data_IF_720141549781
#
_entry.id   IF_720141549781
#
_cell.length_a   1.000
_cell.length_b   1.000
_cell.length_c   1.000
_cell.angle_alpha   90.00
_cell.angle_beta   90.00
_cell.angle_gamma   90.00
#
_symmetry.space_group_name_H-M   'P 1'
#
loop_
_entity.id
_entity.type
_entity.pdbx_description
1 polymer ?
#
# COMPACT_ATOMS: atom_id res chain seq x y z
N UNK A 1 -44.65 -14.25 -13.35
CA UNK A 1 -44.43 -13.51 -14.20
C UNK A 1 -42.68 -12.84 -12.77
N UNK A 2 -41.80 -13.48 -13.09
CA UNK A 2 -40.66 -12.83 -12.47
C UNK A 2 -39.48 -12.79 -13.07
N UNK A 3 -39.46 -11.47 -14.17
CA UNK A 3 -38.55 -11.10 -15.06
C UNK A 3 -38.33 -10.18 -15.36
N UNK A 4 -37.81 -9.34 -14.24
CA UNK A 4 -37.77 -7.69 -13.94
C UNK A 4 -36.39 -7.05 -13.35
N UNK A 5 -36.22 -8.32 -11.94
CA UNK A 5 -34.95 -8.08 -11.21
C UNK A 5 -33.72 -8.76 -12.24
N UNK A 6 -33.57 -9.65 -12.05
CA UNK A 6 -32.24 -10.89 -12.97
C UNK A 6 -32.17 -9.73 -14.37
N UNK A 7 -32.68 -9.02 -14.64
CA UNK A 7 -31.78 -8.07 -15.77
C UNK A 7 -31.06 -7.29 -15.66
N UNK A 8 -31.59 -6.45 -14.11
CA UNK A 8 -30.84 -4.96 -13.92
C UNK A 8 -29.35 -5.53 -13.34
N UNK A 9 -29.54 -6.68 -11.94
CA UNK A 9 -27.88 -7.14 -12.12
C UNK A 9 -26.89 -7.62 -12.80
N UNK A 10 -27.72 -8.71 -13.86
CA UNK A 10 -27.05 -8.89 -14.94
C UNK A 10 -26.13 -7.61 -15.66
N UNK A 11 -26.92 -6.71 -16.14
CA UNK A 11 -26.50 -5.31 -16.93
C UNK A 11 -25.67 -4.68 -16.32
N UNK A 12 -25.37 -4.70 -14.68
CA UNK A 12 -24.25 -3.85 -14.23
C UNK A 12 -22.80 -4.60 -13.91
N UNK A 13 -23.35 -6.39 -13.81
CA UNK A 13 -22.05 -6.76 -13.97
C UNK A 13 -21.16 -7.12 -14.76
N UNK A 14 -21.97 -6.96 -16.48
CA UNK A 14 -21.17 -6.44 -17.41
C UNK A 14 -21.02 -5.24 -17.52
N UNK A 15 -21.46 -4.29 -17.09
CA UNK A 15 -20.84 -3.16 -17.54
C UNK A 15 -19.62 -2.82 -16.81
N UNK A 16 -19.58 -3.80 -15.43
CA UNK A 16 -18.36 -3.51 -14.37
C UNK A 16 -17.46 -4.30 -15.35
N UNK A 17 -17.28 -5.59 -15.88
CA UNK A 17 -17.01 -5.84 -16.70
C UNK A 17 -16.47 -5.37 -17.87
N UNK A 18 -16.88 -4.28 -18.79
CA UNK A 18 -16.54 -3.66 -19.59
C UNK A 18 -15.62 -2.90 -19.31
N UNK A 19 -15.73 -1.99 -17.96
CA UNK A 19 -15.25 -1.03 -17.25
C UNK A 19 -13.78 -1.27 -16.65
N UNK A 20 -13.76 -2.78 -16.25
CA UNK A 20 -12.36 -3.51 -15.94
C UNK A 20 -11.57 -3.69 -17.11
N UNK A 21 -11.83 -4.25 -18.19
CA UNK A 21 -11.32 -4.17 -19.41
C UNK A 21 -10.55 -3.30 -20.12
N UNK A 22 -11.75 -1.67 -20.01
CA UNK A 22 -11.12 -0.38 -20.49
C UNK A 22 -10.08 -0.16 -19.72
N UNK A 23 -10.39 -0.30 -18.07
CA UNK A 23 -8.95 0.01 -17.22
C UNK A 23 -7.99 -0.60 -17.39
N UNK A 24 -8.31 -1.57 -17.86
CA UNK A 24 -6.61 -2.49 -18.14
C UNK A 24 -6.33 -2.10 -19.91
N UNK A 25 -6.74 -0.99 -20.63
CA UNK A 25 -6.60 -0.53 -21.32
C UNK A 25 -6.66 -1.69 -23.11
N UNK A 26 -7.54 -2.83 -22.72
CA UNK A 26 -7.55 -4.34 -23.46
C UNK A 26 -9.02 -3.39 -24.57
N UNK A 27 -9.00 -3.39 -25.04
CA UNK A 27 -10.05 -4.03 -27.02
C UNK A 27 -10.39 -5.14 -26.75
N UNK A 28 -11.78 -5.05 -26.90
CA UNK A 28 -12.42 -6.69 -27.03
C UNK A 28 -11.78 -7.87 -27.89
N UNK A 29 -10.90 -7.36 -28.77
CA UNK A 29 -10.09 -8.12 -29.39
C UNK A 29 -8.49 -8.45 -28.79
N UNK A 30 -8.23 -7.75 -28.19
CA UNK A 30 -7.40 -7.89 -27.21
C UNK A 30 -7.57 -8.95 -26.10
N UNK A 31 -8.49 -8.82 -25.19
CA UNK A 31 -9.23 -9.49 -24.30
C UNK A 31 -9.63 -11.39 -25.17
N UNK A 32 -10.49 -10.68 -26.31
CA UNK A 32 -10.53 -12.50 -26.92
C UNK A 32 -9.24 -12.96 -27.60
N UNK A 33 -8.32 -12.50 -27.59
CA UNK A 33 -6.90 -13.06 -27.94
C UNK A 33 -6.51 -13.65 -26.79
N UNK A 34 -6.07 -13.12 -25.61
CA UNK A 34 -5.76 -13.63 -23.99
C UNK A 34 -6.61 -15.11 -23.82
N UNK A 35 -8.02 -14.79 -24.28
CA UNK A 35 -8.81 -15.76 -23.64
C UNK A 35 -8.57 -17.02 -24.41
N UNK A 36 -8.17 -17.01 -25.74
CA UNK A 36 -7.97 -17.95 -27.23
C UNK A 36 -9.84 -18.13 -27.39
N UNK A 37 -10.53 -16.68 -27.46
CA UNK A 37 -12.10 -16.90 -27.99
C UNK A 37 -11.95 -15.90 -29.69
N UNK A 38 -13.09 -16.03 -30.37
CA UNK A 38 -13.13 -15.10 -31.09
C UNK A 38 -13.25 -13.93 -30.84
N UNK A 39 -13.10 -12.85 -31.09
CA UNK A 39 -13.73 -11.11 -30.92
C UNK A 39 -15.22 -11.22 -30.46
N UNK A 40 -16.11 -12.20 -31.11
CA UNK A 40 -17.76 -12.11 -31.24
C UNK A 40 -17.78 -12.98 -29.60
N UNK A 41 -17.08 -13.35 -29.01
CA UNK A 41 -17.42 -13.58 -27.73
C UNK A 41 -17.73 -13.19 -27.10
N UNK A 42 -16.69 -11.81 -26.74
CA UNK A 42 -16.34 -10.68 -26.11
C UNK A 42 -17.61 -9.41 -26.34
N UNK A 43 -17.80 -9.47 -27.72
CA UNK A 43 -18.86 -8.41 -27.92
C UNK A 43 -20.27 -9.00 -27.49
N UNK A 44 -20.64 -10.50 -27.97
CA UNK A 44 -21.83 -10.73 -27.38
C UNK A 44 -22.14 -10.56 -25.71
N UNK A 45 -21.12 -10.94 -24.78
CA UNK A 45 -21.85 -10.66 -23.73
C UNK A 45 -21.67 -9.25 -23.24
N UNK A 46 -20.86 -8.37 -23.30
CA UNK A 46 -20.30 -6.92 -23.31
C UNK A 46 -21.69 -6.31 -24.33
N UNK A 47 -22.58 -6.96 -25.14
CA UNK A 47 -23.85 -6.41 -25.61
C UNK A 47 -25.05 -6.83 -24.91
N UNK A 48 -24.89 -8.41 -24.16
CA UNK A 48 -25.49 -8.80 -23.56
C UNK A 48 -26.73 -9.92 -24.11
N UNK A 49 -26.28 -10.04 -25.47
CA UNK A 49 -26.63 -11.31 -26.23
C UNK A 49 -26.34 -12.68 -25.99
N UNK A 50 -24.97 -12.55 -24.77
CA UNK A 50 -25.00 -14.04 -24.34
C UNK A 50 -24.71 -13.77 -22.75
N UNK A 51 -25.32 -14.83 -21.90
CA UNK A 51 -24.85 -14.85 -20.94
C UNK A 51 -23.59 -15.44 -20.15
N UNK A 52 -22.49 -15.10 -19.17
CA UNK A 52 -21.63 -15.75 -18.85
C UNK A 52 -21.95 -16.64 -17.73
N UNK A 53 -21.43 -18.12 -17.96
CA UNK A 53 -21.35 -18.46 -16.73
C UNK A 53 -19.89 -18.57 -15.39
N UNK A 54 -19.63 -19.00 -14.42
CA UNK A 54 -18.79 -18.56 -13.17
C UNK A 54 -17.82 -19.17 -13.65
N UNK A 55 -17.47 -20.34 -14.58
CA UNK A 55 -16.19 -20.52 -15.30
C UNK A 55 -15.41 -19.82 -16.42
N UNK A 56 -16.70 -19.01 -17.30
CA UNK A 56 -16.07 -18.14 -18.30
C UNK A 56 -15.81 -16.81 -17.75
N UNK A 57 -16.65 -16.51 -16.09
CA UNK A 57 -16.09 -15.38 -15.47
C UNK A 57 -14.63 -15.23 -15.12
N UNK A 58 -14.07 -16.08 -14.13
CA UNK A 58 -13.09 -16.70 -13.64
C UNK A 58 -11.89 -16.72 -14.96
N UNK A 59 -11.85 -17.27 -15.67
CA UNK A 59 -11.33 -16.97 -16.94
C UNK A 59 -10.75 -15.24 -17.91
N UNK A 60 -12.36 -14.77 -17.44
CA UNK A 60 -12.24 -13.38 -17.86
C UNK A 60 -11.29 -12.39 -17.28
N UNK A 61 -11.41 -13.14 -15.86
CA UNK A 61 -10.92 -11.72 -14.72
C UNK A 61 -9.35 -12.43 -14.30
N UNK A 62 -9.11 -13.75 -14.83
CA UNK A 62 -7.56 -13.95 -14.92
C UNK A 62 -7.12 -13.65 -16.10
N UNK A 63 -7.81 -13.16 -17.41
CA UNK A 63 -7.30 -12.65 -18.33
C UNK A 63 -7.19 -11.29 -18.33
N UNK A 64 -7.78 -10.46 -17.23
CA UNK A 64 -7.84 -8.74 -17.27
C UNK A 64 -6.90 -9.02 -15.58
N UNK A 65 -6.15 -10.12 -15.13
CA UNK A 65 -4.77 -9.90 -14.40
C UNK A 65 -5.77 -9.15 -12.93
N UNK A 66 -7.38 -9.24 -12.92
CA UNK A 66 -7.80 -9.16 -11.39
C UNK A 66 -8.34 -10.19 -10.76
N UNK A 67 -8.60 -9.64 -9.46
CA UNK A 67 -9.20 -11.14 -8.45
C UNK A 67 -10.16 -10.93 -8.69
N UNK A 68 -10.90 -12.28 -8.93
CA UNK A 68 -12.35 -12.35 -9.42
C UNK A 68 -13.03 -11.53 -8.20
N UNK A 69 -12.88 -11.82 -7.05
CA UNK A 69 -13.06 -11.53 -5.49
C UNK A 69 -13.45 -9.91 -5.53
N UNK A 70 -12.44 -9.23 -6.49
CA UNK A 70 -12.50 -7.90 -6.35
C UNK A 70 -13.44 -7.10 -7.35
N UNK A 71 -13.84 -7.86 -7.98
CA UNK A 71 -15.27 -7.30 -9.11
C UNK A 71 -16.28 -7.95 -8.86
N UNK A 72 -16.86 -8.97 -8.02
CA UNK A 72 -17.61 -8.96 -7.00
C UNK A 72 -17.85 -8.54 -5.96
N UNK A 73 -17.10 -8.03 -5.69
CA UNK A 73 -17.16 -6.86 -4.47
C UNK A 73 -17.84 -5.27 -4.73
N UNK A 74 -17.05 -5.49 -6.34
CA UNK A 74 -17.50 -4.09 -6.78
C UNK A 74 -19.20 -4.00 -6.92
N UNK A 75 -19.40 -5.74 -7.52
CA UNK A 75 -20.79 -5.76 -7.99
C UNK A 75 -21.40 -5.82 -7.06
N UNK A 76 -21.27 -6.28 -5.73
CA UNK A 76 -21.60 -6.25 -4.42
C UNK A 76 -22.63 -5.00 -4.12
N UNK A 77 -21.18 -4.00 -4.18
CA UNK A 77 -21.51 -1.87 -3.77
C UNK A 77 -22.59 -1.70 -5.05
N UNK A 78 -22.37 -2.53 -6.27
CA UNK A 78 -22.91 -1.52 -7.40
C UNK A 78 -24.51 -2.26 -7.47
N UNK A 79 -25.13 -3.42 -6.71
CA UNK A 79 -26.40 -4.30 -6.64
C UNK A 79 -27.09 -3.73 -5.53
N UNK A 80 -26.22 -2.85 -4.44
CA UNK A 80 -26.82 -2.87 -3.23
C UNK A 80 -26.73 -3.92 -2.17
N UNK A 81 -26.33 -5.44 -2.37
CA UNK A 81 -26.30 -6.58 -1.58
C UNK A 81 -25.77 -6.58 -1.01
N UNK A 82 -24.71 -5.36 -0.44
CA UNK A 82 -23.97 -5.11 0.86
C UNK A 82 -24.63 -4.42 1.60
N UNK A 83 -25.28 -5.19 2.60
CA UNK A 83 -26.14 -3.99 3.56
C UNK A 83 -25.41 -3.34 4.81
N UNK A 84 -24.14 -2.91 4.73
CA UNK A 84 -23.21 -1.73 4.92
C UNK A 84 -23.19 -0.31 4.56
N UNK A 85 -23.14 -1.02 2.89
CA UNK A 85 -22.89 0.51 2.15
C UNK A 85 -23.76 0.31 0.73
N UNK A 86 -24.72 1.53 0.95
CA UNK A 86 -25.83 1.89 0.00
C UNK A 86 -25.00 2.08 -1.12
N UNK A 87 -25.32 1.72 -2.15
CA UNK A 87 -24.81 1.78 -3.68
C UNK A 87 -25.27 3.20 -4.61
N UNK A 88 -24.37 4.02 -4.80
CA UNK A 88 -24.36 5.05 -5.34
C UNK A 88 -24.40 6.38 -4.88
N UNK A 89 -24.08 6.00 -3.74
CA UNK A 89 -23.87 7.27 -2.05
C UNK A 89 -22.45 6.94 -2.19
N UNK A 90 -21.54 7.94 -2.36
CA UNK A 90 -20.36 8.11 -2.04
C UNK A 90 -20.42 8.75 -0.41
N UNK A 91 -19.30 9.17 0.21
CA UNK A 91 -19.35 9.62 1.87
C UNK A 91 -19.87 10.91 1.80
N UNK A 92 -19.34 11.55 0.75
CA UNK A 92 -20.14 12.78 0.61
C UNK A 92 -21.24 13.12 0.48
N UNK A 93 -22.28 12.04 -0.35
CA UNK A 93 -23.20 11.87 -0.65
C UNK A 93 -24.13 11.61 0.52
N UNK A 94 -23.66 10.81 1.47
CA UNK A 94 -24.19 10.26 2.69
C UNK A 94 -24.30 11.35 3.65
N UNK A 95 -22.96 12.33 3.95
CA UNK A 95 -23.12 13.41 4.45
C UNK A 95 -24.12 14.51 4.28
N UNK A 96 -23.91 14.53 2.89
CA UNK A 96 -24.96 15.43 2.53
C UNK A 96 -24.50 16.95 2.19
N UNK A 97 -22.63 16.64 1.55
CA UNK A 97 -21.48 17.26 1.45
C UNK A 97 -21.03 17.58 -0.11
N UNK A 98 -20.64 19.00 -0.50
CA UNK A 98 -20.30 18.69 -1.74
C UNK A 98 -18.83 18.66 -1.76
N UNK A 99 -17.68 17.92 -2.88
CA UNK A 99 -16.08 18.21 -2.77
C UNK A 99 -15.64 19.72 -2.40
N UNK A 100 -16.18 20.75 -2.43
CA UNK A 100 -15.83 21.80 -2.37
C UNK A 100 -16.13 22.07 -0.81
N UNK A 101 -17.37 21.67 -0.43
CA UNK A 101 -17.25 21.99 1.18
C UNK A 101 -15.90 21.01 2.14
N UNK A 102 -15.98 20.04 1.71
CA UNK A 102 -15.12 18.98 2.04
C UNK A 102 -14.01 19.17 2.03
N UNK A 103 -13.50 20.04 0.75
CA UNK A 103 -12.43 20.81 0.69
C UNK A 103 -11.68 21.45 1.73
N UNK A 104 -12.88 22.54 1.96
CA UNK A 104 -12.45 23.42 2.81
C UNK A 104 -12.39 23.39 4.15
N UNK A 105 -13.14 22.01 4.90
CA UNK A 105 -12.75 21.45 6.08
C UNK A 105 -11.28 20.99 5.93
N UNK A 106 -11.02 20.18 4.61
CA UNK A 106 -9.80 19.84 4.69
C UNK A 106 -9.14 20.71 5.13
N UNK A 107 -8.45 21.53 4.12
CA UNK A 107 -7.91 23.04 4.29
C UNK A 107 -8.14 23.64 5.66
N UNK A 108 -9.17 24.19 6.85
CA UNK A 108 -9.25 24.38 7.77
C UNK A 108 -8.52 23.56 8.47
N UNK A 109 -8.79 22.50 8.80
CA UNK A 109 -8.36 21.24 9.84
C UNK A 109 -6.92 20.42 9.49
N UNK A 110 -5.95 20.87 9.71
CA UNK A 110 -4.68 20.39 9.53
C UNK A 110 -4.52 18.91 9.90
N UNK A 111 -5.12 18.56 11.29
CA UNK A 111 -5.04 17.88 11.99
C UNK A 111 -5.81 16.27 10.71
N UNK A 112 -6.97 16.80 10.82
CA UNK A 112 -7.60 15.86 9.22
C UNK A 112 -6.95 15.85 7.80
N UNK A 113 -6.15 16.57 7.45
CA UNK A 113 -5.41 17.10 6.44
C UNK A 113 -4.36 16.01 6.34
N UNK A 114 -3.93 16.34 7.79
CA UNK A 114 -2.76 14.87 7.65
C UNK A 114 -2.98 13.43 7.98
N UNK A 115 -3.79 13.65 8.29
CA UNK A 115 -4.38 11.87 8.56
C UNK A 115 -5.04 11.71 6.88
N UNK A 116 -5.53 12.07 6.64
CA UNK A 116 -5.84 11.89 4.83
C UNK A 116 -4.66 11.83 4.60
N UNK A 117 -3.66 12.50 4.57
CA UNK A 117 -2.20 12.15 3.62
C UNK A 117 -1.97 11.28 4.02
N UNK A 118 -1.83 10.73 4.86
CA UNK A 118 -1.19 9.38 5.29
C UNK A 118 -1.78 7.82 4.45
N UNK A 119 -3.20 7.94 4.88
CA UNK A 119 -3.84 6.98 3.64
C UNK A 119 -4.17 7.42 2.43
N UNK A 120 -3.49 8.51 1.75
CA UNK A 120 -3.53 8.32 0.48
C UNK A 120 -2.04 7.87 0.24
N UNK A 121 -1.26 8.75 0.81
CA UNK A 121 0.37 8.14 0.43
C UNK A 121 0.51 6.50 0.60
N UNK A 122 -0.46 5.72 1.62
CA UNK A 122 -0.47 4.21 1.24
C UNK A 122 -1.10 3.75 0.10
N UNK A 123 -1.84 4.48 -0.47
CA UNK A 123 -2.68 3.77 -1.61
C UNK A 123 -1.72 4.35 -3.07
N UNK A 124 -0.88 5.66 -2.79
CA UNK A 124 -0.08 5.80 -3.81
C UNK A 124 1.06 5.30 -4.00
N UNK A 125 1.73 4.53 -2.68
CA UNK A 125 2.63 3.63 -2.57
C UNK A 125 2.17 2.91 -3.91
N UNK A 126 1.40 1.96 -3.01
CA UNK A 126 1.02 0.83 -3.91
C UNK A 126 0.15 1.10 -5.55
N UNK A 127 -0.08 1.88 -5.88
CA UNK A 127 -0.27 2.42 -7.05
C UNK A 127 1.20 2.92 -7.64
N UNK A 128 2.14 3.30 -7.30
CA UNK A 128 3.33 3.57 -8.06
C UNK A 128 4.58 2.48 -7.65
N UNK A 129 4.51 1.75 -7.28
CA UNK A 129 5.92 0.62 -6.43
C UNK A 129 5.56 -0.52 -6.75
N UNK A 130 4.24 -1.05 -6.60
CA UNK A 130 3.77 -2.25 -6.16
C UNK A 130 3.32 -3.00 -7.53
N UNK A 131 3.46 -2.06 -8.67
CA UNK A 131 3.74 -2.96 -9.99
C UNK A 131 4.34 -3.25 -10.74
N UNK A 132 5.41 -3.45 -9.79
CA UNK A 132 6.93 -4.16 -10.49
C UNK A 132 7.31 -5.70 -10.38
N UNK A 133 7.09 -6.39 -11.63
CA UNK A 133 7.56 -7.58 -11.69
C UNK A 133 8.19 -8.99 -10.87
N UNK A 134 8.94 -8.23 -10.33
CA UNK A 134 8.54 -8.84 -8.81
C UNK A 134 8.61 -9.12 -7.45
N UNK A 135 7.34 -8.03 -7.73
CA UNK A 135 6.66 -7.91 -6.41
C UNK A 135 5.37 -8.88 -6.81
N UNK A 136 5.08 -10.05 -6.27
CA UNK A 136 4.08 -11.27 -6.28
C UNK A 136 2.99 -10.77 -5.98
N UNK A 137 2.94 -10.38 -4.73
CA UNK A 137 2.12 -10.07 -3.74
C UNK A 137 2.14 -8.86 -2.65
N UNK A 138 1.19 -7.94 -2.22
CA UNK A 138 1.23 -7.18 -1.00
C UNK A 138 -0.28 -7.57 -0.34
N UNK A 139 -0.15 -7.33 0.83
CA UNK A 139 -1.24 -7.23 1.87
C UNK A 139 -0.97 -6.54 3.10
N UNK A 140 -1.88 -6.27 4.02
CA UNK A 140 -1.84 -5.37 5.24
C UNK A 140 -2.16 -6.34 6.24
N UNK A 141 -1.36 -6.61 7.52
CA UNK A 141 -1.81 -7.52 8.46
C UNK A 141 -2.68 -6.80 9.40
N UNK A 142 -3.75 -7.94 9.91
CA UNK A 142 -4.83 -7.06 9.92
C UNK A 142 -4.83 -6.64 11.35
N UNK A 143 -5.92 -5.92 11.77
CA UNK A 143 -5.69 -4.95 12.82
C UNK A 143 -5.91 -5.62 14.08
N UNK A 144 -7.01 -6.52 14.12
CA UNK A 144 -6.88 -7.29 15.15
C UNK A 144 -5.88 -8.31 16.11
N UNK A 145 -4.87 -8.58 15.36
CA UNK A 145 -3.50 -9.07 15.88
C UNK A 145 -2.87 -8.77 16.49
N UNK A 146 -2.40 -7.83 17.80
CA UNK A 146 -1.46 -7.10 18.24
C UNK A 146 0.00 -7.33 18.14
N UNK A 147 0.29 -8.49 17.67
CA UNK A 147 1.49 -9.01 17.27
C UNK A 147 2.24 -8.48 16.21
N UNK A 148 1.47 -8.54 15.38
CA UNK A 148 1.87 -7.35 13.75
C UNK A 148 0.80 -6.12 13.23
N UNK A 149 1.03 -5.15 13.80
CA UNK A 149 0.74 -4.49 13.65
C UNK A 149 0.77 -3.49 12.37
N UNK A 150 -0.32 -2.88 11.35
CA UNK A 150 -0.45 -1.86 11.19
C UNK A 150 0.85 -1.58 9.35
N UNK A 151 2.25 -2.85 9.44
CA UNK A 151 2.81 -2.98 8.47
C UNK A 151 2.45 -3.55 7.08
N UNK A 152 2.77 -2.76 6.05
CA UNK A 152 2.66 -3.33 4.70
C UNK A 152 3.54 -4.07 4.40
N UNK A 153 3.40 -5.88 4.03
CA UNK A 153 3.99 -6.48 3.47
C UNK A 153 3.75 -6.72 1.60
N UNK A 154 5.55 -7.23 1.58
CA UNK A 154 5.00 -7.16 0.04
C UNK A 154 6.13 -8.52 -0.01
N UNK A 155 5.73 -9.46 -0.88
CA UNK A 155 6.21 -10.60 -1.58
C UNK A 155 7.19 -10.30 -2.83
N UNK A 156 8.84 -9.81 -2.45
CA UNK A 156 9.65 -9.77 -3.64
C UNK A 156 10.27 -10.65 -3.56
N UNK A 157 10.80 -10.97 -4.68
CA UNK A 157 11.06 -12.31 -5.36
C UNK A 157 10.83 -13.97 -4.13
N UNK A 158 10.11 -13.75 -3.83
CA UNK A 158 9.49 -14.95 -2.96
C UNK A 158 9.82 -14.51 -1.46
N UNK A 159 10.19 -13.72 -1.28
CA UNK A 159 11.05 -13.34 0.49
C UNK A 159 9.59 -11.91 0.94
N UNK A 160 9.13 -11.96 2.30
CA UNK A 160 8.50 -11.35 2.66
C UNK A 160 9.46 -9.97 3.52
N UNK A 161 9.15 -8.81 2.73
CA UNK A 161 10.00 -7.55 3.40
C UNK A 161 8.95 -6.62 3.93
N UNK A 162 8.88 -5.91 5.05
CA UNK A 162 7.82 -5.24 5.49
C UNK A 162 8.35 -3.40 5.60
N UNK A 163 7.75 -3.03 4.71
CA UNK A 163 7.32 -1.81 4.41
C UNK A 163 6.54 -0.51 5.29
N UNK A 164 7.42 0.34 5.67
CA UNK A 164 6.71 1.43 6.81
C UNK A 164 6.61 2.56 5.91
N UNK A 165 5.53 3.05 5.80
CA UNK A 165 5.02 4.48 5.24
C UNK A 165 4.44 5.29 5.64
N UNK A 166 5.10 6.37 5.76
CA UNK A 166 5.28 7.77 6.15
C UNK A 166 4.98 9.13 5.40
N UNK A 167 4.54 9.67 6.34
CA UNK A 167 4.55 10.94 5.62
C UNK A 167 5.75 12.54 6.14
N UNK A 168 5.90 13.36 5.52
CA UNK A 168 6.27 15.09 5.91
C UNK A 168 5.41 15.48 7.03
N UNK A 169 6.19 15.93 8.43
CA UNK A 169 5.42 16.96 9.05
C UNK A 169 5.37 17.69 8.12
N UNK A 170 4.09 18.63 8.47
CA UNK A 170 3.91 19.90 7.35
C UNK A 170 4.51 20.54 8.12
N UNK A 171 4.45 21.38 9.47
CA UNK A 171 5.53 22.60 9.94
C UNK A 171 7.24 22.44 9.75
N UNK A 172 7.59 21.34 9.78
CA UNK A 172 9.09 20.92 9.57
C UNK A 172 9.77 21.57 8.01
N UNK A 173 9.02 21.51 7.28
CA UNK A 173 9.07 21.99 5.82
C UNK A 173 9.96 23.16 5.72
N UNK A 174 10.84 23.01 4.59
CA UNK A 174 11.39 24.25 4.63
C UNK A 174 12.16 24.37 3.06
N UNK A 175 12.79 25.00 2.71
CA UNK A 175 13.40 25.20 1.29
C UNK A 175 14.72 26.60 1.75
N UNK A 176 16.12 25.60 1.60
CA UNK A 176 17.64 26.22 1.59
C UNK A 176 17.73 26.20 0.60
N UNK A 177 18.45 27.39 -0.17
CA UNK A 177 18.74 27.39 -2.02
C UNK A 177 17.55 26.64 -2.55
N UNK A 178 17.95 25.62 -2.92
CA UNK A 178 17.73 24.29 -4.13
C UNK A 178 17.36 22.68 -2.87
N UNK A 179 17.52 23.40 -2.54
CA UNK A 179 16.98 21.61 -1.17
C UNK A 179 15.71 22.11 -0.51
N UNK A 180 15.36 20.64 -0.61
CA UNK A 180 13.92 20.58 0.64
C UNK A 180 14.15 20.38 1.42
N UNK A 181 13.80 20.19 2.43
CA UNK A 181 14.01 19.47 3.88
C UNK A 181 13.02 19.51 4.47
N UNK A 182 13.02 18.56 5.19
CA UNK A 182 11.30 18.31 5.96
C UNK A 182 11.73 17.22 7.13
N UNK A 183 11.30 16.34 7.87
CA UNK A 183 11.00 15.89 9.27
C UNK A 183 9.74 14.93 8.74
N UNK A 184 10.00 13.20 9.01
CA UNK A 184 9.18 12.07 8.85
C UNK A 184 9.06 11.74 10.46
N UNK A 185 8.05 11.61 10.88
CA UNK A 185 7.78 11.29 12.21
C UNK A 185 7.58 9.45 12.02
N UNK A 186 8.74 8.52 12.63
CA UNK A 186 9.49 7.18 12.22
C UNK A 186 8.92 6.41 13.49
N UNK A 187 7.94 6.83 14.43
CA UNK A 187 7.32 5.84 15.53
C UNK A 187 6.05 5.24 15.19
N UNK A 188 5.35 4.09 16.26
CA UNK A 188 4.60 3.42 16.38
C UNK A 188 3.61 4.41 16.78
N UNK A 189 2.31 4.23 16.60
CA UNK A 189 1.35 4.79 16.78
C UNK A 189 0.71 5.22 18.11
N UNK A 190 0.86 4.45 18.75
CA UNK A 190 1.13 3.87 20.54
C UNK A 190 2.38 3.56 21.17
N UNK A 191 2.40 3.61 22.39
CA UNK A 191 3.18 3.52 23.57
C UNK A 191 3.09 1.76 23.46
N UNK A 192 4.34 0.99 23.13
CA UNK A 192 3.83 -0.20 23.61
C UNK A 192 5.28 -0.67 24.44
N UNK A 193 5.44 -1.79 25.42
CA UNK A 193 6.48 -2.71 25.61
C UNK A 193 7.29 -3.51 24.56
N UNK A 194 8.60 -3.03 24.29
CA UNK A 194 9.28 -3.80 23.99
C UNK A 194 10.71 -4.13 24.61
N UNK A 195 10.72 -5.66 24.41
CA UNK A 195 12.10 -6.12 25.15
C UNK A 195 13.22 -5.93 24.44
N UNK A 196 14.40 -5.73 24.73
CA UNK A 196 15.65 -5.24 24.40
C UNK A 196 16.56 -6.59 24.53
N UNK A 197 17.79 -6.38 23.19
CA UNK A 197 18.91 -7.14 23.75
C UNK A 197 19.95 -7.51 25.03
N UNK A 198 19.65 -6.86 25.86
CA UNK A 198 19.76 -6.43 27.10
C UNK A 198 18.98 -6.84 28.26
N UNK A 199 17.64 -7.72 27.69
CA UNK A 199 16.93 -8.26 28.33
C UNK A 199 15.79 -6.92 29.28
N UNK A 200 16.27 -6.02 28.94
CA UNK A 200 15.40 -4.76 29.49
C UNK A 200 14.13 -4.57 28.81
N UNK A 201 13.13 -3.97 29.38
CA UNK A 201 11.41 -4.23 28.73
C UNK A 201 11.36 -2.18 28.99
N UNK A 202 11.14 -1.43 27.86
CA UNK A 202 11.08 -0.23 27.57
C UNK A 202 9.41 0.01 27.08
N UNK A 203 8.66 0.84 27.72
CA UNK A 203 7.63 1.26 27.05
C UNK A 203 7.74 2.65 26.62
N UNK A 204 7.68 2.60 25.16
CA UNK A 204 8.14 3.16 23.97
C UNK A 204 7.25 3.42 22.56
N UNK A 205 7.05 4.60 21.95
CA UNK A 205 6.41 4.92 20.63
C UNK A 205 7.87 4.15 19.75
N UNK A 206 8.88 4.20 20.11
CA UNK A 206 10.01 4.23 19.19
C UNK A 206 9.98 2.53 18.74
N UNK A 207 10.10 2.92 17.18
CA UNK A 207 10.28 1.39 16.29
C UNK A 207 11.79 0.91 17.06
N UNK A 208 11.94 -0.52 16.84
CA UNK A 208 13.23 -1.06 16.87
C UNK A 208 14.18 -1.17 15.11
N UNK A 209 15.49 -1.29 15.70
CA UNK A 209 16.19 -1.31 14.44
C UNK A 209 15.77 -2.84 13.92
N UNK A 210 15.25 -3.14 12.77
CA UNK A 210 15.28 -4.25 11.82
C UNK A 210 13.56 -4.49 12.83
N UNK A 211 12.90 -3.90 13.11
CA UNK A 211 11.68 -3.83 12.89
C UNK A 211 10.56 -4.10 11.55
N UNK A 212 11.04 -3.22 10.83
CA UNK A 212 10.73 -3.67 9.40
C UNK A 212 11.74 -2.78 8.39
N UNK A 213 11.80 -3.78 6.95
CA UNK A 213 12.93 -3.65 6.40
C UNK A 213 13.25 -2.29 5.33
N UNK A 214 12.30 -1.66 5.04
CA UNK A 214 12.35 -0.89 4.29
C UNK A 214 11.09 0.79 4.88
N UNK A 215 11.86 2.02 4.77
CA UNK A 215 11.03 2.80 5.10
C UNK A 215 10.31 3.74 3.48
N UNK A 216 9.37 4.34 4.02
CA UNK A 216 8.77 4.79 2.45
C UNK A 216 8.39 5.96 2.86
N UNK A 217 9.32 7.52 2.66
CA UNK A 217 8.33 8.51 2.75
C UNK A 217 8.05 9.40 1.99
N UNK A 218 6.41 9.43 1.80
CA UNK A 218 5.77 10.52 0.89
C UNK A 218 6.09 12.06 1.36
N UNK A 219 6.91 12.16 0.31
CA UNK A 219 7.54 13.57 -0.11
C UNK A 219 6.36 14.72 -0.60
N UNK A 220 5.03 14.89 -0.88
CA UNK A 220 4.24 15.59 -1.67
C UNK A 220 4.30 16.93 -1.42
N UNK A 221 4.36 17.03 0.28
CA UNK A 221 4.36 18.30 0.50
C UNK A 221 5.54 19.26 -0.10
N UNK A 222 6.61 19.17 -0.76
CA UNK A 222 7.86 19.55 -0.81
C UNK A 222 7.54 20.61 -2.35
N UNK A 223 7.06 19.81 -3.22
CA UNK A 223 6.53 20.07 -4.59
C UNK A 223 5.16 19.79 -4.98
N UNK A 224 4.07 19.25 -3.93
CA UNK A 224 2.57 18.79 -4.75
C UNK A 224 2.59 17.96 -5.47
N UNK A 225 4.18 17.09 -5.70
CA UNK A 225 4.00 16.14 -6.85
C UNK A 225 3.88 14.47 -5.67
N UNK A 226 3.40 13.42 -6.32
CA UNK A 226 3.29 12.44 -5.48
C UNK A 226 4.76 11.76 -5.67
N UNK A 227 5.30 11.88 -5.37
CA UNK A 227 7.21 11.38 -5.03
C UNK A 227 7.34 10.91 -3.31
N UNK A 228 8.08 9.54 -3.58
CA UNK A 228 8.80 8.74 -2.22
C UNK A 228 10.12 8.72 -2.45
N UNK A 229 10.69 8.89 -1.23
CA UNK A 229 12.06 8.52 -0.88
C UNK A 229 12.11 7.44 -0.23
N UNK A 230 13.63 6.82 -0.39
CA UNK A 230 13.62 5.29 0.81
C UNK A 230 14.47 5.19 1.61
N UNK A 231 14.36 4.57 2.52
CA UNK A 231 15.58 4.32 3.33
C UNK A 231 15.40 2.70 3.58
N UNK A 232 16.59 1.76 4.02
CA UNK A 232 16.75 0.84 4.56
C UNK A 232 16.26 1.02 6.31
N UNK A 233 15.99 0.20 7.12
CA UNK A 233 15.84 0.53 9.11
C UNK A 233 17.17 0.57 9.31
N UNK A 234 17.95 -0.85 8.78
CA UNK A 234 18.84 -0.07 9.16
C UNK A 234 20.24 1.15 8.80
N UNK A 235 20.08 1.65 7.96
CA UNK A 235 20.85 2.83 7.61
C UNK A 235 19.61 4.19 8.48
N UNK A 236 19.13 4.02 8.91
CA UNK A 236 18.28 5.41 9.97
C UNK A 236 19.14 5.38 11.10
N UNK A 237 19.19 6.47 11.16
CA UNK A 237 19.95 7.23 12.59
C UNK A 237 18.90 6.59 13.73
N UNK A 238 19.87 6.62 14.98
CA UNK A 238 19.49 6.08 16.38
C UNK A 238 19.09 6.58 17.11
N UNK A 239 18.72 6.39 18.02
CA UNK A 239 18.09 7.18 19.46
C UNK A 239 19.31 8.44 19.99
N UNK A 240 19.28 9.30 20.26
CA UNK A 240 20.54 10.24 20.50
C UNK A 240 19.54 10.55 21.80
N UNK A 241 18.68 9.72 22.48
CA UNK A 241 18.15 10.41 24.33
C UNK A 241 18.83 9.80 24.95
N UNK A 242 19.89 10.70 25.89
CA UNK A 242 20.91 10.25 26.78
C UNK A 242 20.25 9.36 27.75
N UNK A 243 18.73 9.39 28.17
CA UNK A 243 18.19 8.83 29.29
C UNK A 243 18.45 7.33 28.97
N UNK A 244 18.87 6.87 27.80
CA UNK A 244 18.72 5.35 27.44
C UNK A 244 20.34 4.88 28.10
N UNK A 245 20.11 3.96 27.68
CA UNK A 245 21.29 3.15 27.95
C UNK A 245 22.05 2.80 26.26
N UNK A 246 23.23 2.74 26.18
CA UNK A 246 24.04 2.43 25.04
C UNK A 246 22.92 1.41 24.30
N UNK A 247 23.51 0.38 24.52
CA UNK A 247 21.98 -0.84 24.19
C UNK A 247 20.90 -0.53 23.63
N UNK A 248 19.98 0.33 24.76
CA UNK A 248 18.91 1.18 24.16
C UNK A 248 19.18 1.81 22.85
N UNK A 249 19.87 2.66 23.26
CA UNK A 249 20.30 3.63 22.15
C UNK A 249 20.14 3.59 20.41
N UNK A 250 21.35 2.27 20.59
CA UNK A 250 21.58 1.55 19.65
C UNK A 250 20.27 0.69 19.01
N UNK A 251 19.45 0.00 19.38
CA UNK A 251 18.17 -0.65 19.29
C UNK A 251 17.24 0.34 18.93
N UNK A 252 17.21 1.43 19.31
CA UNK A 252 15.78 2.25 18.85
C UNK A 252 16.16 3.19 17.98
N UNK A 253 15.16 3.53 16.88
CA UNK A 253 15.09 4.38 15.99
C UNK A 253 14.94 5.74 16.47
N UNK A 254 15.37 6.86 16.11
CA UNK A 254 14.87 8.34 16.23
C UNK A 254 13.64 8.78 15.60
N UNK A 255 12.89 9.19 16.65
CA UNK A 255 11.56 9.17 16.28
C UNK A 255 11.21 10.35 14.77
N UNK A 256 11.67 11.12 14.80
CA UNK A 256 11.82 12.32 13.80
C UNK A 256 13.70 12.09 12.87
N UNK A 257 13.01 11.91 11.75
CA UNK A 257 14.00 11.66 10.54
C UNK A 257 14.29 12.64 9.58
N UNK A 258 15.69 13.76 9.53
CA UNK A 258 15.33 14.34 8.24
C UNK A 258 15.30 14.07 7.15
N UNK A 259 14.70 14.65 6.22
CA UNK A 259 14.10 14.40 4.90
C UNK A 259 14.27 15.16 4.09
N UNK A 260 15.62 14.65 2.59
CA UNK A 260 15.17 15.96 1.67
C UNK A 260 15.00 15.51 0.37
N UNK A 261 14.75 16.31 -0.45
CA UNK A 261 14.79 16.20 -1.92
C UNK A 261 15.54 17.46 -2.80
N UNK A 262 16.57 17.18 -3.79
CA UNK A 262 16.83 15.80 -3.88
C UNK A 262 17.10 14.61 -2.74
N UNK A 263 17.17 13.56 -2.65
CA UNK A 263 17.40 12.66 -1.73
C UNK A 263 18.68 12.79 -1.26
N UNK A 264 19.02 12.61 -0.18
CA UNK A 264 20.42 12.43 0.14
C UNK A 264 20.69 11.34 1.26
N UNK A 265 21.56 10.77 0.76
CA UNK A 265 22.13 9.35 2.33
C UNK A 265 21.45 9.67 3.32
N UNK A 266 20.76 8.46 4.04
CA UNK A 266 20.69 7.41 3.38
C UNK A 266 19.35 6.64 2.18
N UNK A 267 18.91 8.30 2.14
CA UNK A 267 17.57 8.36 1.03
C UNK A 267 17.55 7.82 -0.53
N UNK A 268 17.32 7.40 -0.84
CA UNK A 268 17.09 7.03 -2.16
C UNK A 268 15.66 7.33 -2.82
N UNK A 269 16.10 7.81 -3.97
CA UNK A 269 14.26 7.96 -4.89
C UNK A 269 13.36 6.56 -5.92
N UNK A 270 14.58 5.54 -5.38
CA UNK A 270 14.20 4.56 -5.84
C UNK A 270 14.46 3.11 -5.00
N UNK A 271 13.21 2.74 -4.79
CA UNK A 271 12.99 1.28 -3.82
C UNK A 271 14.05 -0.05 -4.11
N UNK A 272 13.95 -0.72 -5.64
CA UNK A 272 14.22 -1.33 -6.19
C UNK A 272 15.84 -1.86 -5.74
N UNK A 273 16.45 -1.11 -5.79
CA UNK A 273 18.17 -1.31 -6.25
C UNK A 273 18.41 -1.53 -3.85
N UNK A 274 17.43 -1.01 -3.06
CA UNK A 274 17.80 -1.16 -1.64
C UNK A 274 16.85 -2.41 -1.46
N UNK A 275 15.49 -3.05 -2.11
CA UNK A 275 15.46 -4.17 -2.03
C UNK A 275 16.12 -5.26 -2.30
N UNK A 276 16.82 -5.25 -3.25
CA UNK A 276 17.59 -6.29 -4.04
C UNK A 276 19.10 -6.32 -2.93
N UNK A 277 19.48 -5.48 -2.36
CA UNK A 277 20.13 -5.27 -1.63
C UNK A 277 19.75 -5.95 -0.42
N UNK A 278 18.51 -5.98 0.31
CA UNK A 278 18.47 -6.36 1.36
C UNK A 278 17.78 -7.83 1.23
N UNK A 279 17.67 -8.04 0.08
CA UNK A 279 17.67 -9.80 -0.78
C UNK A 279 18.72 -10.53 -0.26
N UNK A 280 19.51 -9.73 -1.15
CA UNK A 280 21.32 -10.42 -0.67
C UNK A 280 21.64 -10.82 0.28
N UNK A 281 21.24 -9.81 1.16
CA UNK A 281 21.95 -9.56 2.53
C UNK A 281 20.65 -11.15 3.34
N UNK A 282 19.92 -10.85 3.36
CA UNK A 282 19.21 -12.08 3.73
C UNK A 282 19.71 -13.49 3.25
N UNK A 283 20.34 -13.62 1.96
CA UNK A 283 19.86 -14.98 1.09
C UNK A 283 21.65 -14.91 1.30
N UNK A 284 22.42 -14.12 1.95
CA UNK A 284 23.80 -14.79 2.44
C UNK A 284 23.79 -14.69 3.89
N UNK A 285 22.64 -14.22 5.04
CA UNK A 285 22.71 -14.97 6.07
C UNK A 285 22.09 -16.27 6.46
N UNK A 286 21.30 -16.37 5.53
CA UNK A 286 20.89 -18.14 5.57
C UNK A 286 22.00 -19.27 4.63
N UNK A 287 22.92 -18.71 3.71
CA UNK A 287 23.74 -19.79 3.60
C UNK A 287 24.96 -19.97 4.76
N UNK A 288 25.19 -18.49 5.51
CA UNK A 288 25.94 -18.74 6.30
C UNK A 288 25.89 -19.58 7.85
N UNK A 289 24.06 -19.41 7.83
CA UNK A 289 23.37 -20.50 8.81
C UNK A 289 23.16 -22.11 8.72
N UNK A 290 23.14 -22.24 7.50
CA UNK A 290 22.92 -23.39 7.16
C UNK A 290 24.73 -24.46 7.11
N UNK A 291 25.44 -23.36 6.63
CA UNK A 291 26.89 -24.14 6.82
C UNK A 291 27.57 -24.01 8.51
N UNK A 292 26.69 -23.51 9.15
CA UNK A 292 27.04 -24.05 11.03
C UNK A 292 26.18 -25.15 11.33
N UNK A 293 25.22 -25.70 10.78
CA UNK A 293 25.00 -26.78 11.29
C UNK A 293 25.84 -28.08 11.05
N UNK A 294 25.91 -29.10 11.56
CA UNK A 294 27.08 -30.08 11.93
C UNK A 294 25.85 -31.03 10.82
N UNK A 295 26.77 -31.91 9.85
CA UNK A 295 26.05 -32.91 9.60
C UNK A 295 26.30 -34.10 10.48
N UNK A 296 25.04 -34.64 10.75
CA UNK A 296 24.32 -35.71 11.34
C UNK A 296 24.68 -36.83 10.62
#
# INVERSE_FOLDING_TARGET
>A
MTRSIYSSEYEKFRTLLIEVREAANLTQLDLAKRLGRPQSFVSKYERGERRLDVIEFLEISKALEVHPFDILKGLEIITGKDEDIPTGTNILKTWEITPEELTLLIIENPSLRGMLIGYIAELKFQEMWLAHSDITSFFKHDDHDRTRRGDRVIIYKGEEFIVEVKSLQTNSIKKIDNIWIGKAQVDGSDKRDVKLADGTVLNTTLLLVNEFDLLAVNIFAFENEWRFVFAKNSDLPRSTYRGYTPVQRQSLLKSLIDVTWPPQSPFSADPYPLLEELYQERAKSERNASSLKPSS
#
